data_IF_686883729946
#
_entry.id   IF_686883729946
#
_cell.length_a   1.000
_cell.length_b   1.000
_cell.length_c   1.000
_cell.angle_alpha   90.00
_cell.angle_beta   90.00
_cell.angle_gamma   90.00
#
_symmetry.space_group_name_H-M   'P 1'
#
loop_
_entity.id
_entity.type
_entity.pdbx_description
1 polymer ?
#
# COMPACT_ATOMS: atom_id res chain seq x y z
N UNK A 1 8.83 -39.24 -18.98
CA UNK A 1 7.36 -39.21 -19.29
C UNK A 1 7.33 -37.76 -19.15
N UNK A 2 7.31 -36.72 -18.68
CA UNK A 2 7.50 -35.57 -18.28
C UNK A 2 7.91 -34.24 -19.61
N UNK A 3 9.25 -34.80 -19.82
CA UNK A 3 9.68 -34.24 -20.79
C UNK A 3 9.59 -34.35 -22.25
N UNK A 4 8.73 -35.66 -22.09
CA UNK A 4 8.28 -36.16 -23.68
C UNK A 4 7.04 -35.42 -23.63
N UNK A 5 6.38 -35.54 -22.85
CA UNK A 5 4.91 -34.59 -22.54
C UNK A 5 5.14 -33.15 -23.21
N UNK A 6 6.37 -32.57 -22.71
CA UNK A 6 6.62 -31.45 -22.95
C UNK A 6 6.81 -31.04 -24.58
N UNK A 7 7.94 -31.64 -24.62
CA UNK A 7 7.64 -31.80 -26.25
C UNK A 7 7.04 -32.18 -27.21
N UNK A 8 5.75 -32.82 -27.01
CA UNK A 8 4.60 -32.93 -27.70
C UNK A 8 3.70 -31.88 -27.66
N UNK A 9 3.76 -31.45 -26.41
CA UNK A 9 2.76 -30.22 -25.85
C UNK A 9 3.48 -29.00 -26.85
N UNK A 10 4.36 -28.91 -27.07
CA UNK A 10 5.64 -27.35 -27.22
C UNK A 10 5.03 -27.79 -28.79
N UNK A 11 5.10 -28.78 -29.63
CA UNK A 11 4.79 -29.15 -30.87
C UNK A 11 3.30 -28.87 -31.60
N UNK A 12 2.38 -28.95 -30.50
CA UNK A 12 0.72 -28.80 -29.88
C UNK A 12 0.75 -27.42 -30.55
N UNK A 13 0.73 -26.88 -29.36
CA UNK A 13 0.86 -25.01 -28.63
C UNK A 13 1.34 -24.58 -29.83
N UNK A 14 2.48 -24.67 -30.02
CA UNK A 14 3.65 -24.07 -30.83
C UNK A 14 4.21 -22.85 -30.13
N UNK A 15 4.83 -22.86 -29.02
CA UNK A 15 5.04 -22.34 -28.13
C UNK A 15 5.91 -22.86 -27.06
N UNK A 16 7.29 -22.68 -26.67
CA UNK A 16 8.45 -23.01 -25.79
C UNK A 16 7.20 -23.15 -23.90
N UNK A 17 7.70 -24.03 -23.58
CA UNK A 17 6.74 -24.07 -22.36
C UNK A 17 8.16 -23.94 -21.24
N UNK A 18 7.19 -22.75 -20.67
CA UNK A 18 8.74 -22.28 -19.06
C UNK A 18 7.74 -23.58 -18.13
N UNK A 19 8.86 -23.91 -16.86
CA UNK A 19 8.74 -25.03 -16.06
C UNK A 19 7.46 -24.47 -14.95
N UNK A 20 7.37 -23.03 -15.17
CA UNK A 20 6.19 -22.01 -14.73
C UNK A 20 5.09 -22.61 -14.89
N UNK A 21 4.68 -23.07 -16.12
CA UNK A 21 3.40 -23.44 -16.67
C UNK A 21 3.37 -24.85 -17.73
N UNK A 22 4.34 -25.06 -17.57
CA UNK A 22 4.78 -26.46 -18.28
C UNK A 22 3.22 -27.85 -18.22
N UNK A 23 2.86 -28.00 -16.72
CA UNK A 23 1.82 -28.35 -16.48
C UNK A 23 0.70 -28.24 -17.03
N UNK A 24 0.48 -27.14 -17.05
CA UNK A 24 -1.19 -26.39 -17.51
C UNK A 24 -1.09 -26.75 -18.88
N UNK A 25 0.12 -26.08 -19.55
CA UNK A 25 0.00 -26.26 -20.77
C UNK A 25 0.05 -27.90 -21.88
N UNK A 26 0.66 -28.89 -20.88
CA UNK A 26 0.37 -30.03 -21.38
C UNK A 26 -0.83 -30.60 -20.90
N UNK A 27 -1.75 -30.07 -19.87
CA UNK A 27 -2.95 -30.68 -20.00
C UNK A 27 -3.85 -29.36 -20.92
N UNK A 28 -3.53 -28.99 -21.50
CA UNK A 28 -4.26 -28.04 -22.64
C UNK A 28 -3.67 -28.58 -24.06
N UNK A 29 -2.84 -28.53 -23.85
CA UNK A 29 -2.60 -29.65 -25.25
C UNK A 29 -2.55 -31.20 -25.30
N UNK A 30 -2.85 -31.98 -24.36
CA UNK A 30 -3.46 -33.18 -24.02
C UNK A 30 -5.27 -32.98 -24.39
N UNK A 31 -5.82 -32.18 -23.91
CA UNK A 31 -7.34 -31.60 -24.46
C UNK A 31 -7.41 -31.58 -26.00
N UNK A 32 -6.27 -30.63 -26.92
CA UNK A 32 -6.90 -30.51 -27.91
C UNK A 32 -6.34 -31.57 -28.55
N UNK A 33 -5.46 -32.65 -28.55
CA UNK A 33 -5.23 -33.74 -29.25
C UNK A 33 -4.48 -34.85 -28.36
N UNK A 34 -5.59 -35.59 -28.18
CA UNK A 34 -5.22 -36.34 -26.77
C UNK A 34 -4.95 -37.65 -27.74
N UNK A 35 -4.78 -37.97 -28.77
CA UNK A 35 -3.75 -39.39 -29.46
C UNK A 35 -2.70 -39.11 -29.37
N UNK A 36 -1.92 -37.99 -29.34
CA UNK A 36 -0.61 -37.45 -29.61
C UNK A 36 0.02 -37.93 -28.13
N UNK A 37 -0.57 -37.99 -26.63
CA UNK A 37 -0.35 -38.28 -25.61
C UNK A 37 -0.34 -39.93 -25.22
N UNK A 38 -0.29 -40.88 -25.90
CA UNK A 38 0.23 -42.20 -25.85
C UNK A 38 0.86 -43.06 -25.01
N UNK A 39 1.98 -41.94 -24.24
CA UNK A 39 2.87 -41.95 -23.16
C UNK A 39 2.13 -42.25 -21.74
N UNK A 40 1.05 -41.82 -21.65
CA UNK A 40 -0.17 -41.87 -20.57
C UNK A 40 -0.82 -43.33 -20.29
N UNK A 41 -1.00 -43.99 -21.53
CA UNK A 41 -1.57 -45.69 -21.51
C UNK A 41 -2.91 -45.14 -20.19
N UNK A 42 -3.59 -45.83 -19.38
CA UNK A 42 -4.58 -46.05 -19.06
C UNK A 42 -4.93 -44.72 -18.17
N UNK A 43 -3.93 -43.67 -17.63
CA UNK A 43 -3.96 -42.16 -17.36
C UNK A 43 -4.99 -41.07 -17.99
N UNK A 44 -5.21 -41.56 -19.16
CA UNK A 44 -5.59 -40.67 -20.22
C UNK A 44 -7.05 -40.51 -19.98
N UNK A 45 -7.99 -41.58 -19.60
CA UNK A 45 -9.45 -40.72 -19.32
C UNK A 45 -9.41 -40.19 -17.91
N UNK A 46 -8.53 -39.86 -17.13
CA UNK A 46 -8.27 -39.30 -16.04
C UNK A 46 -7.91 -37.60 -16.34
N UNK A 47 -6.89 -37.75 -17.21
CA UNK A 47 -6.45 -36.29 -17.90
C UNK A 47 -7.58 -35.59 -18.58
N UNK A 48 -8.16 -36.90 -19.31
CA UNK A 48 -9.24 -36.10 -20.24
C UNK A 48 -10.61 -35.81 -19.40
N UNK A 49 -10.97 -35.96 -18.44
CA UNK A 49 -11.72 -35.76 -17.49
C UNK A 49 -11.39 -34.54 -16.54
N UNK A 50 -10.37 -33.56 -16.46
CA UNK A 50 -9.81 -32.73 -15.88
C UNK A 50 -9.93 -31.76 -16.90
N UNK A 51 -11.00 -31.09 -16.20
CA UNK A 51 -11.45 -30.10 -16.62
C UNK A 51 -11.33 -28.65 -15.96
N UNK A 52 -10.36 -27.04 -17.29
CA UNK A 52 -10.38 -26.50 -16.35
C UNK A 52 -11.37 -25.13 -16.95
N UNK A 53 -12.32 -25.68 -17.40
CA UNK A 53 -13.59 -24.84 -17.82
C UNK A 53 -14.21 -24.05 -16.98
N UNK A 54 -14.36 -22.69 -16.69
CA UNK A 54 -14.72 -22.07 -15.79
C UNK A 54 -15.91 -20.69 -16.61
N UNK A 55 -17.56 -20.89 -15.72
CA UNK A 55 -18.52 -20.03 -17.01
C UNK A 55 -17.83 -20.12 -18.66
N UNK A 56 -17.46 -21.28 -19.00
CA UNK A 56 -17.04 -21.47 -20.67
C UNK A 56 -15.84 -20.80 -21.04
N UNK A 57 -15.31 -20.67 -20.11
CA UNK A 57 -13.74 -20.07 -20.52
C UNK A 57 -12.56 -20.78 -20.01
N UNK A 58 -11.67 -21.33 -21.17
CA UNK A 58 -10.75 -21.97 -20.24
C UNK A 58 -9.43 -21.70 -19.67
N UNK A 59 -9.39 -21.45 -17.86
CA UNK A 59 -8.45 -21.05 -17.22
C UNK A 59 -7.19 -21.27 -17.47
N UNK A 60 -7.13 -22.38 -17.91
CA UNK A 60 -5.67 -23.13 -18.28
C UNK A 60 -4.87 -22.00 -19.43
N UNK A 61 -5.33 -21.47 -20.14
CA UNK A 61 -4.86 -20.72 -21.48
C UNK A 61 -4.53 -19.29 -20.95
N UNK A 62 -3.47 -19.21 -21.26
CA UNK A 62 -2.55 -17.82 -21.20
C UNK A 62 -3.30 -16.76 -21.88
N UNK A 63 -4.21 -15.62 -21.54
CA UNK A 63 -5.01 -14.28 -22.28
C UNK A 63 -3.88 -13.97 -23.26
N UNK A 64 -4.12 -13.74 -24.48
CA UNK A 64 -3.79 -13.10 -25.64
C UNK A 64 -4.63 -11.77 -25.97
N UNK A 65 -3.57 -10.65 -26.67
CA UNK A 65 -4.37 -9.72 -27.47
C UNK A 65 -5.26 -10.40 -28.73
N UNK A 66 -6.57 -10.95 -28.34
CA UNK A 66 -7.19 -11.30 -29.24
C UNK A 66 -8.60 -10.99 -28.86
N UNK A 67 -9.81 -10.83 -29.87
CA UNK A 67 -11.17 -10.57 -29.63
C UNK A 67 -11.39 -11.68 -29.32
N UNK A 68 -11.41 -12.39 -27.91
CA UNK A 68 -11.66 -13.50 -27.45
C UNK A 68 -12.57 -13.33 -26.09
N UNK A 69 -13.25 -14.18 -25.47
CA UNK A 69 -14.00 -13.88 -24.20
C UNK A 69 -12.51 -14.35 -22.91
N UNK A 70 -11.61 -14.82 -23.69
CA UNK A 70 -10.23 -14.76 -21.98
C UNK A 70 -9.84 -13.48 -22.11
N UNK A 71 -9.89 -12.37 -23.06
CA UNK A 71 -9.66 -10.95 -22.68
C UNK A 71 -10.01 -10.24 -21.64
N UNK A 72 -11.54 -11.00 -21.61
CA UNK A 72 -12.14 -10.23 -20.16
C UNK A 72 -11.27 -10.53 -18.78
N UNK A 73 -10.96 -11.31 -18.38
CA UNK A 73 -10.18 -11.90 -17.57
C UNK A 73 -8.59 -10.82 -17.16
N UNK A 74 -7.83 -10.37 -17.85
CA UNK A 74 -7.18 -9.15 -17.30
C UNK A 74 -8.06 -7.78 -17.68
N UNK A 75 -9.05 -7.59 -18.20
CA UNK A 75 -9.55 -6.16 -18.17
C UNK A 75 -10.52 -5.93 -16.81
N UNK A 76 -10.89 -6.93 -16.74
CA UNK A 76 -12.30 -7.58 -15.16
C UNK A 76 -10.77 -7.32 -13.92
N UNK A 77 -10.17 -7.95 -14.14
CA UNK A 77 -8.87 -8.17 -13.02
C UNK A 77 -8.41 -6.54 -12.65
N UNK A 78 -7.86 -5.87 -13.59
CA UNK A 78 -8.02 -4.04 -13.57
C UNK A 78 -8.75 -3.66 -13.51
N UNK A 79 -10.30 -3.61 -13.65
CA UNK A 79 -11.28 -3.06 -12.94
C UNK A 79 -11.45 -3.24 -11.64
N UNK A 80 -11.39 -4.40 -11.37
CA UNK A 80 -11.78 -4.90 -10.37
C UNK A 80 -10.48 -4.24 -8.80
N UNK A 81 -9.39 -4.50 -9.55
CA UNK A 81 -8.11 -4.03 -8.82
C UNK A 81 -8.71 -2.47 -8.70
N UNK A 82 -8.67 -1.53 -9.77
CA UNK A 82 -9.20 -0.10 -9.29
C UNK A 82 -10.50 0.40 -8.68
N UNK A 83 -11.00 -0.84 -8.64
CA UNK A 83 -12.67 -0.48 -8.22
C UNK A 83 -12.11 -1.02 -6.30
N UNK A 84 -11.41 -1.66 -6.07
CA UNK A 84 -11.41 -2.30 -5.03
C UNK A 84 -10.28 -1.10 -4.22
N UNK A 85 -9.27 -0.57 -4.59
CA UNK A 85 -8.46 0.50 -4.29
C UNK A 85 -8.76 1.40 -3.98
N UNK A 86 -10.56 2.48 -4.64
CA UNK A 86 -11.00 3.45 -4.67
C UNK A 86 -11.90 3.57 -3.59
N UNK A 87 -12.48 2.14 -3.66
CA UNK A 87 -13.65 2.04 -2.56
C UNK A 87 -12.60 1.93 -1.23
N UNK A 88 -11.47 1.02 -1.15
CA UNK A 88 -10.52 1.10 -0.25
C UNK A 88 -10.08 2.26 0.90
N UNK A 89 -9.77 3.41 -0.31
CA UNK A 89 -9.27 4.58 -0.31
C UNK A 89 -10.58 5.76 0.70
N UNK A 90 -11.83 5.11 0.37
CA UNK A 90 -13.02 6.22 0.29
C UNK A 90 -13.63 5.50 1.82
N UNK A 91 -13.67 4.19 1.93
CA UNK A 91 -13.40 3.73 3.63
C UNK A 91 -12.78 3.90 4.32
N UNK A 92 -11.16 3.91 4.28
CA UNK A 92 -10.53 4.28 4.86
C UNK A 92 -10.18 5.45 5.57
N UNK A 93 -11.15 6.69 4.79
CA UNK A 93 -10.71 7.86 4.96
C UNK A 93 -9.11 8.75 4.82
N UNK A 94 -8.46 7.66 4.05
CA UNK A 94 -6.80 8.20 3.54
C UNK A 94 -7.13 8.79 2.59
N UNK A 95 -8.67 9.44 1.92
CA UNK A 95 -8.50 10.26 0.92
C UNK A 95 -8.30 11.44 1.35
N UNK A 96 -8.33 12.16 2.19
CA UNK A 96 -7.87 13.40 2.91
C UNK A 96 -6.82 13.60 2.76
N UNK A 97 -5.70 12.73 3.20
CA UNK A 97 -4.67 12.65 3.72
C UNK A 97 -3.65 12.43 2.43
N UNK A 98 -4.28 12.29 1.46
CA UNK A 98 -3.79 12.28 0.14
C UNK A 98 -3.39 13.86 -1.05
N UNK A 99 -4.16 14.81 -0.23
CA UNK A 99 -3.82 15.95 -0.55
C UNK A 99 -3.04 16.57 -0.14
N UNK A 100 -1.94 16.46 -1.64
CA UNK A 100 -0.75 16.94 -1.11
C UNK A 100 0.64 16.19 -2.46
N UNK A 101 1.67 16.76 -2.27
CA UNK A 101 2.56 16.03 -2.77
C UNK A 101 2.91 14.63 -2.86
N UNK A 102 2.90 14.14 -1.84
CA UNK A 102 2.76 12.82 -0.93
C UNK A 102 1.60 11.42 -1.68
N UNK A 103 0.37 12.45 -2.22
CA UNK A 103 -0.60 11.59 -2.26
C UNK A 103 -0.62 11.05 -3.94
N UNK A 104 0.46 12.31 -4.76
CA UNK A 104 0.35 12.24 -6.06
C UNK A 104 1.18 11.04 -6.43
N UNK A 105 2.43 10.55 -5.47
CA UNK A 105 3.41 9.54 -5.50
C UNK A 105 2.94 8.21 -5.51
N UNK A 106 2.13 8.43 -4.01
CA UNK A 106 0.98 7.28 -4.00
C UNK A 106 0.21 6.45 -5.05
N UNK A 107 -0.62 7.52 -5.55
CA UNK A 107 -1.72 7.00 -6.60
C UNK A 107 -1.13 6.47 -8.08
N UNK A 108 0.22 7.06 -8.05
CA UNK A 108 0.86 6.77 -9.48
C UNK A 108 1.77 5.37 -8.95
N UNK A 109 2.11 5.26 -8.06
CA UNK A 109 2.71 3.80 -7.56
C UNK A 109 1.62 3.18 -7.80
N UNK A 110 0.31 3.47 -7.26
CA UNK A 110 -0.41 2.15 -7.37
C UNK A 110 -1.21 2.18 -8.97
N UNK A 111 -1.53 3.29 -9.65
CA UNK A 111 -1.60 2.69 -11.22
C UNK A 111 -0.49 1.92 -12.31
N UNK A 112 0.90 2.15 -11.44
CA UNK A 112 1.81 1.39 -12.32
C UNK A 112 1.33 0.04 -11.85
N UNK A 113 0.92 -0.31 -10.25
CA UNK A 113 1.24 -1.69 -10.16
C UNK A 113 -0.18 -2.39 -10.36
N UNK A 114 -1.12 -1.74 -11.49
CA UNK A 114 -2.46 -2.14 -11.97
C UNK A 114 -1.48 -2.72 -13.14
N UNK A 115 -1.04 -1.40 -13.77
CA UNK A 115 -0.65 -1.29 -15.51
C UNK A 115 -0.04 -2.87 -15.28
N UNK A 116 1.14 -3.12 -14.19
CA UNK A 116 2.15 -3.99 -14.86
C UNK A 116 1.36 -5.52 -14.43
N UNK A 117 0.18 -5.54 -13.50
CA UNK A 117 -0.52 -6.35 -13.31
C UNK A 117 -1.65 -6.96 -13.83
N UNK A 118 -1.76 -5.79 -15.22
CA UNK A 118 -2.62 -6.06 -16.39
C UNK A 118 -2.07 -6.81 -17.57
N UNK A 119 -0.40 -6.13 -17.10
CA UNK A 119 0.25 -6.68 -18.96
C UNK A 119 0.39 -8.03 -18.21
N UNK A 120 0.70 -8.50 -17.04
CA UNK A 120 1.17 -9.50 -16.43
C UNK A 120 -0.10 -10.87 -16.63
N UNK A 121 -0.58 -10.65 -16.81
CA UNK A 121 -2.30 -11.55 -17.09
C UNK A 121 -2.19 -12.01 -18.64
N UNK A 122 -1.14 -11.37 -19.20
CA UNK A 122 -0.74 -12.16 -20.67
C UNK A 122 0.19 -13.09 -20.71
N UNK A 123 1.08 -12.91 -19.57
CA UNK A 123 2.23 -13.75 -19.32
C UNK A 123 2.06 -15.52 -18.60
N UNK A 124 0.55 -15.04 -17.81
CA UNK A 124 0.25 -16.54 -16.59
C UNK A 124 -1.18 -17.08 -17.20
N UNK A 125 -1.71 -18.38 -17.03
CA UNK A 125 -2.96 -19.04 -17.24
C UNK A 125 -3.88 -18.11 -16.74
N UNK A 126 -4.89 -18.15 -17.23
CA UNK A 126 -5.91 -16.85 -17.01
C UNK A 126 -6.73 -17.18 -15.61
N UNK A 127 -6.32 -18.43 -14.95
CA UNK A 127 -6.87 -19.16 -13.81
C UNK A 127 -5.98 -17.61 -13.18
N UNK A 128 -4.67 -17.51 -13.05
CA UNK A 128 -4.11 -16.35 -11.70
C UNK A 128 -5.28 -14.69 -12.22
N UNK A 129 -5.75 -14.66 -12.90
CA UNK A 129 -6.19 -13.11 -13.27
C UNK A 129 -7.66 -13.61 -12.87
N UNK A 130 -8.26 -14.41 -13.02
CA UNK A 130 -9.94 -14.82 -12.10
C UNK A 130 -9.26 -14.49 -10.92
N UNK A 131 -8.34 -15.25 -10.08
CA UNK A 131 -8.01 -14.87 -8.50
C UNK A 131 -7.55 -13.50 -8.26
N UNK A 132 -7.02 -12.53 -9.20
CA UNK A 132 -7.08 -11.12 -8.54
C UNK A 132 -8.66 -10.76 -8.77
N UNK A 133 -9.10 -10.86 -9.47
CA UNK A 133 -10.97 -10.66 -9.45
C UNK A 133 -11.38 -10.68 -8.72
N UNK A 134 -11.19 -11.95 -7.95
CA UNK A 134 -12.02 -12.69 -7.15
C UNK A 134 -11.38 -12.05 -5.14
N UNK A 135 -9.74 -11.81 -4.96
CA UNK A 135 -9.27 -11.41 -4.30
C UNK A 135 -9.69 -9.73 -4.34
N UNK A 136 -9.93 -9.31 -5.04
CA UNK A 136 -10.28 -7.63 -5.14
C UNK A 136 -11.95 -7.41 -4.38
N UNK A 137 -12.53 -8.13 -4.98
CA UNK A 137 -13.79 -8.73 -4.33
C UNK A 137 -14.15 -8.90 -3.13
N UNK A 138 -13.12 -9.73 -2.53
CA UNK A 138 -12.85 -9.78 -1.04
C UNK A 138 -12.34 -8.69 0.00
N UNK A 139 -11.33 -8.54 -0.64
CA UNK A 139 -10.84 -7.00 -0.37
C UNK A 139 -11.84 -6.05 -0.24
N UNK A 140 -12.72 -5.62 -1.21
CA UNK A 140 -13.99 -4.97 -0.73
C UNK A 140 -14.82 -4.96 0.28
N UNK A 141 -15.43 -6.52 0.14
CA UNK A 141 -15.52 -6.82 1.80
C UNK A 141 -15.42 -6.53 2.67
N UNK A 142 -14.14 -6.85 3.00
CA UNK A 142 -13.23 -6.75 4.12
C UNK A 142 -13.22 -5.21 4.47
N UNK A 143 -12.94 -4.37 3.71
CA UNK A 143 -13.18 -3.11 4.12
C UNK A 143 -14.14 -2.40 4.15
N UNK A 144 -15.50 -3.38 3.38
CA UNK A 144 -16.76 -2.82 4.42
C UNK A 144 -16.72 -3.39 5.76
N UNK A 145 -16.65 -4.43 5.99
CA UNK A 145 -16.72 -4.98 7.57
C UNK A 145 -16.24 -4.13 8.32
N UNK A 146 -14.78 -3.63 8.13
CA UNK A 146 -14.11 -3.05 8.98
C UNK A 146 -14.29 -1.82 8.86
N UNK A 147 -14.35 -1.03 7.94
CA UNK A 147 -15.21 0.49 8.29
C UNK A 147 -16.59 0.28 9.20
N UNK A 148 -17.13 -1.03 9.03
CA UNK A 148 -18.59 -1.07 10.08
C UNK A 148 -18.63 -1.31 11.89
N UNK A 149 -17.19 -1.75 11.66
CA UNK A 149 -16.93 -2.14 13.42
C UNK A 149 -15.64 -0.90 13.72
N UNK A 150 -15.02 -0.43 12.83
CA UNK A 150 -13.85 0.20 13.02
C UNK A 150 -14.43 1.55 12.05
N UNK A 151 -15.10 2.29 12.38
CA UNK A 151 -15.25 3.66 11.51
C UNK A 151 -14.07 4.62 11.28
N UNK A 152 -13.53 4.53 10.69
CA UNK A 152 -11.91 5.38 10.88
C UNK A 152 -12.09 6.72 10.68
N UNK A 153 -13.44 6.89 10.04
CA UNK A 153 -13.42 8.15 9.76
C UNK A 153 -13.97 9.03 11.31
N UNK A 154 -15.04 8.68 12.02
CA UNK A 154 -15.04 8.91 13.47
C UNK A 154 -13.69 9.21 14.27
N UNK A 155 -12.85 8.10 13.75
CA UNK A 155 -11.71 7.77 14.78
C UNK A 155 -10.15 8.96 14.22
N UNK A 156 -10.47 9.63 12.81
CA UNK A 156 -9.64 10.36 12.16
C UNK A 156 -10.16 11.72 13.02
N UNK A 157 -11.68 12.03 13.07
CA UNK A 157 -12.53 13.30 13.16
C UNK A 157 -11.71 13.87 15.00
N UNK A 158 -11.76 12.29 16.09
CA UNK A 158 -11.66 12.64 17.34
C UNK A 158 -9.99 12.91 17.45
N UNK A 159 -9.21 12.31 15.88
CA UNK A 159 -7.96 12.54 16.39
C UNK A 159 -7.73 14.07 16.06
N UNK A 160 -8.24 14.36 15.13
CA UNK A 160 -8.14 16.22 14.73
C UNK A 160 -8.65 16.59 15.47
N UNK A 161 -9.77 16.96 16.40
CA UNK A 161 -9.75 17.43 17.56
C UNK A 161 -8.90 17.49 18.72
N UNK A 162 -8.39 15.91 18.84
CA UNK A 162 -7.91 15.82 20.13
C UNK A 162 -6.42 17.16 19.68
N UNK A 163 -6.24 16.45 18.53
CA UNK A 163 -4.68 17.29 17.64
C UNK A 163 -4.66 18.88 17.75
N UNK A 164 -6.06 19.54 17.64
CA UNK A 164 -6.75 20.95 17.68
C UNK A 164 -6.58 21.29 18.88
N UNK A 165 -6.97 20.58 20.07
CA UNK A 165 -7.24 20.55 21.28
C UNK A 165 -5.76 20.45 22.16
N UNK A 166 -4.80 19.64 21.53
CA UNK A 166 -3.56 20.09 22.35
C UNK A 166 -2.34 20.93 21.81
N UNK A 167 -2.99 21.21 20.22
CA UNK A 167 -2.18 22.54 20.03
C UNK A 167 -2.84 23.64 20.61
N UNK A 168 -4.33 24.02 20.69
CA UNK A 168 -4.44 25.00 21.56
C UNK A 168 -3.63 25.13 23.40
N UNK A 169 -4.21 23.74 23.48
CA UNK A 169 -3.35 23.63 24.97
C UNK A 169 -2.09 23.99 25.36
N UNK A 170 -1.15 23.57 23.82
CA UNK A 170 0.42 23.85 24.17
C UNK A 170 0.39 25.20 24.10
N UNK A 171 -0.37 26.21 23.02
CA UNK A 171 -0.50 27.60 23.03
C UNK A 171 -0.79 28.08 24.48
N UNK A 172 -1.68 27.33 24.94
CA UNK A 172 -1.87 27.76 26.88
C UNK A 172 -1.02 27.68 27.51
N UNK A 173 -0.57 26.48 27.67
CA UNK A 173 0.74 26.01 28.98
C UNK A 173 2.31 26.51 28.06
N UNK A 174 1.75 27.92 28.58
CA UNK A 174 3.41 28.27 28.83
C UNK A 174 3.88 28.75 30.49
N UNK A 175 4.61 27.38 30.62
CA UNK A 175 5.45 27.40 32.20
C UNK A 175 6.19 26.92 32.27
N UNK A 176 7.33 26.88 32.87
CA UNK A 176 7.96 28.08 33.83
C UNK A 176 9.50 27.47 33.54
N UNK A 177 10.22 28.33 34.18
CA UNK A 177 11.54 28.25 34.75
C UNK A 177 11.63 29.48 36.15
N UNK A 178 12.14 28.81 37.26
CA UNK A 178 12.43 29.43 38.41
C UNK A 178 14.00 30.19 38.68
N UNK A 179 13.96 31.56 38.69
CA UNK A 179 15.24 31.67 38.93
C UNK A 179 15.67 31.51 40.54
N UNK A 180 16.78 30.74 40.61
CA UNK A 180 16.90 30.53 42.38
C UNK A 180 17.80 32.30 42.33
N UNK A 181 17.76 32.51 43.65
CA UNK A 181 18.75 33.14 44.65
C UNK A 181 18.20 33.22 45.95
N UNK A 182 19.31 33.36 46.97
CA UNK A 182 19.87 32.48 47.61
C UNK A 182 19.03 32.88 49.29
N UNK A 183 17.97 32.91 49.65
CA UNK A 183 17.35 33.55 50.48
C UNK A 183 16.00 33.14 51.02
N UNK A 184 15.55 31.76 50.40
CA UNK A 184 14.66 31.43 51.48
C UNK A 184 13.16 31.80 51.70
N UNK A 185 12.74 32.43 50.75
CA UNK A 185 11.46 32.80 50.66
C UNK A 185 10.33 32.64 49.20
N UNK A 186 9.13 31.62 49.18
CA UNK A 186 8.73 31.42 48.22
C UNK A 186 7.67 32.18 47.76
N UNK A 187 8.00 33.00 46.29
CA UNK A 187 6.98 33.53 45.76
C UNK A 187 6.55 33.43 44.83
N UNK A 188 5.48 32.58 44.46
CA UNK A 188 4.68 32.64 43.07
C UNK A 188 3.82 33.49 42.30
N UNK A 189 5.01 34.13 41.66
CA UNK A 189 4.13 35.11 40.48
C UNK A 189 3.82 34.76 39.26
N UNK A 190 2.84 34.36 39.09
CA UNK A 190 1.65 34.38 37.93
C UNK A 190 2.43 35.25 36.80
N UNK A 191 3.35 35.28 35.68
CA UNK A 191 3.58 36.47 34.68
C UNK A 191 2.97 35.82 33.40
N UNK A 192 2.34 36.50 32.64
CA UNK A 192 1.87 36.23 31.03
C UNK A 192 3.33 36.57 30.53
N UNK A 193 4.05 35.72 30.00
CA UNK A 193 5.29 36.33 29.25
C UNK A 193 4.83 36.25 27.69
N UNK A 194 5.59 37.55 27.46
CA UNK A 194 5.29 37.71 25.94
C UNK A 194 6.21 37.08 24.97
N UNK A 195 6.21 36.92 23.35
CA UNK A 195 6.99 35.91 22.64
C UNK A 195 8.67 36.66 22.95
N UNK A 196 8.59 38.42 23.12
CA UNK A 196 9.69 38.75 22.85
C UNK A 196 10.65 38.30 24.49
N UNK A 197 10.18 38.30 25.15
CA UNK A 197 10.69 37.24 26.70
C UNK A 197 11.19 36.24 25.72
N UNK A 198 10.22 35.16 25.28
CA UNK A 198 10.68 33.69 25.55
C UNK A 198 11.57 33.63 24.48
N UNK A 199 12.14 34.31 23.65
CA UNK A 199 13.49 34.46 22.60
C UNK A 199 14.54 35.07 23.31
N UNK A 200 14.35 36.36 24.44
CA UNK A 200 15.39 36.36 25.06
C UNK A 200 15.78 35.40 25.95
N UNK A 201 14.83 34.05 26.89
CA UNK A 201 15.38 33.05 27.52
C UNK A 201 15.80 32.37 26.43
N UNK A 202 15.61 32.06 25.01
CA UNK A 202 15.79 30.84 24.35
C UNK A 202 17.55 31.36 24.02
N UNK A 203 17.10 32.47 23.70
CA UNK A 203 18.90 33.19 23.41
C UNK A 203 19.76 33.00 24.33
N UNK A 204 19.61 33.45 25.53
CA UNK A 204 20.37 33.31 26.88
C UNK A 204 20.28 31.83 27.18
N UNK A 205 20.06 31.29 26.89
CA UNK A 205 20.05 29.39 26.91
C UNK A 205 20.97 28.93 25.88
N UNK A 206 20.73 29.11 24.43
CA UNK A 206 21.76 29.06 23.39
C UNK A 206 22.97 29.47 23.91
N UNK A 207 23.22 30.67 23.88
CA UNK A 207 24.53 31.25 24.21
C UNK A 207 25.18 30.47 25.79
N UNK A 208 24.66 30.19 26.44
CA UNK A 208 25.03 29.06 27.17
C UNK A 208 25.73 27.56 27.32
N UNK A 209 24.74 27.32 26.62
CA UNK A 209 25.23 25.64 26.13
C UNK A 209 26.39 25.65 25.05
N UNK A 210 25.93 26.73 24.41
CA UNK A 210 27.22 27.09 23.23
C UNK A 210 28.94 27.57 24.39
N UNK A 211 28.40 28.06 25.36
CA UNK A 211 29.90 28.68 26.12
C UNK A 211 30.13 27.58 27.13
N UNK A 212 29.41 26.23 27.89
CA UNK A 212 29.53 24.74 27.92
C UNK A 212 30.41 24.18 27.01
N UNK A 213 30.33 24.60 25.54
CA UNK A 213 30.54 23.40 24.72
C UNK A 213 32.01 23.54 24.38
N UNK A 214 32.35 25.22 23.95
CA UNK A 214 33.56 26.09 23.68
C UNK A 214 34.86 26.31 24.46
N UNK A 215 33.82 26.15 25.66
CA UNK A 215 34.81 26.79 27.26
C UNK A 215 34.92 28.37 27.18
N UNK A 216 34.20 29.13 26.65
CA UNK A 216 33.53 30.21 25.92
C UNK A 216 33.40 30.66 27.48
N UNK A 217 33.23 31.68 28.03
CA UNK A 217 32.10 32.63 29.32
C UNK A 217 30.98 33.13 28.45
N UNK A 218 29.59 33.12 28.94
CA UNK A 218 28.36 33.11 28.44
C UNK A 218 28.15 34.72 28.16
N UNK A 219 28.32 35.36 27.11
CA UNK A 219 27.76 36.95 26.79
C UNK A 219 26.71 37.04 27.46
N UNK A 220 26.03 38.62 28.15
CA UNK A 220 25.02 38.74 28.20
C UNK A 220 23.94 39.04 27.53
N UNK A 221 22.70 38.66 27.38
CA UNK A 221 21.97 39.04 26.52
C UNK A 221 21.16 40.53 26.20
N UNK A 222 21.75 40.86 25.23
CA UNK A 222 21.32 42.27 25.33
C UNK A 222 19.91 42.78 24.77
N UNK A 223 19.01 43.94 25.29
CA UNK A 223 18.13 44.42 24.31
C UNK A 223 18.42 44.61 22.85
N UNK A 224 19.08 45.54 22.38
CA UNK A 224 19.79 45.34 20.99
C UNK A 224 20.02 43.97 19.96
N UNK A 225 20.17 43.21 20.73
CA UNK A 225 19.86 41.71 20.23
C UNK A 225 18.81 40.93 19.37
N UNK A 226 17.34 42.19 19.59
CA UNK A 226 16.22 42.06 19.58
C UNK A 226 15.34 42.83 18.78
N UNK A 227 15.86 43.96 18.45
CA UNK A 227 15.33 44.71 17.40
C UNK A 227 15.72 44.43 16.07
#
# INVERSE_FOLDING_TARGET
MIAQATTVAEGILGTTLTSNNAQISIINAFQQDPSKFTMFGDKTEAISNFSLNFLGLNLGEVPQFALNALILIPILSAVAMIASSLITQKLSGSGAAMQGGMGMSTKIMMAVMIGISFFFCFSVPAGVGLYWIIQSLLTIVQAFIVNRFYNPQKMAEEARAQLEERKKKRKNKKVVVVEQTETGETVTVEKNVSQRELDKIRLAKARQMDAEKYGDEADEVKDEDFD
#
